data_IF_564221810603
#
_entry.id   IF_564221810603
#
_cell.length_a   1.000
_cell.length_b   1.000
_cell.length_c   1.000
_cell.angle_alpha   90.00
_cell.angle_beta   90.00
_cell.angle_gamma   90.00
#
_symmetry.space_group_name_H-M   'P 1'
#
loop_
_entity.id
_entity.type
_entity.pdbx_description
1 polymer ?
#
# COMPACT_ATOMS: atom_id res chain seq x y z
N UNK A 1 -18.82 -19.65 -5.64
CA UNK A 1 -18.89 -18.25 -6.29
C UNK A 1 -17.81 -17.23 -6.02
N UNK A 2 -16.86 -17.12 -6.53
CA UNK A 2 -16.00 -15.72 -5.76
C UNK A 2 -16.38 -14.67 -6.88
N UNK A 3 -16.83 -13.25 -6.51
CA UNK A 3 -17.03 -12.13 -7.36
C UNK A 3 -15.77 -12.22 -8.37
N UNK A 4 -16.73 -11.86 -9.65
CA UNK A 4 -15.65 -12.22 -11.02
C UNK A 4 -15.29 -10.29 -10.47
N UNK A 5 -13.78 -10.20 -10.92
CA UNK A 5 -12.74 -8.91 -11.01
C UNK A 5 -13.48 -9.00 -12.59
N UNK A 6 -14.48 -8.33 -13.12
CA UNK A 6 -14.88 -7.63 -14.05
C UNK A 6 -14.49 -6.09 -14.31
N UNK A 7 -13.68 -5.48 -14.39
CA UNK A 7 -13.20 -4.70 -14.37
C UNK A 7 -12.29 -4.14 -15.20
N UNK A 8 -11.52 -3.89 -16.75
CA UNK A 8 -10.72 -3.64 -17.40
C UNK A 8 -9.54 -3.91 -16.96
N UNK A 9 -8.79 -4.28 -16.04
CA UNK A 9 -7.62 -4.66 -15.21
C UNK A 9 -6.81 -5.42 -16.07
N UNK A 10 -5.54 -4.68 -17.04
CA UNK A 10 -4.66 -5.63 -17.70
C UNK A 10 -3.38 -6.46 -16.41
N UNK A 11 -3.83 -7.42 -16.42
CA UNK A 11 -3.00 -8.01 -15.74
C UNK A 11 -1.26 -7.84 -16.21
N UNK A 12 -0.48 -7.28 -15.13
CA UNK A 12 1.12 -7.14 -15.65
C UNK A 12 1.87 -8.43 -14.94
N UNK A 13 2.62 -8.98 -16.16
CA UNK A 13 3.71 -10.38 -15.92
C UNK A 13 4.26 -9.73 -14.78
N UNK A 14 4.83 -11.10 -13.43
CA UNK A 14 5.60 -10.60 -12.34
C UNK A 14 6.52 -11.57 -12.30
N UNK A 15 7.68 -11.94 -11.98
CA UNK A 15 8.57 -13.11 -11.96
C UNK A 15 8.92 -13.39 -10.76
N UNK A 16 8.37 -14.32 -9.62
CA UNK A 16 8.75 -14.02 -8.42
C UNK A 16 9.56 -15.34 -8.16
N UNK A 17 11.29 -15.34 -7.70
CA UNK A 17 11.60 -16.52 -7.43
C UNK A 17 12.03 -16.25 -5.57
N UNK A 18 11.42 -17.57 -4.68
CA UNK A 18 12.00 -17.78 -3.52
C UNK A 18 12.64 -19.02 -3.04
N UNK A 19 13.13 -19.06 -2.03
CA UNK A 19 14.04 -20.33 -1.46
C UNK A 19 13.25 -21.07 -0.38
N UNK A 20 12.56 -22.09 -0.73
CA UNK A 20 12.02 -22.84 -0.14
C UNK A 20 12.95 -23.87 0.82
N UNK A 21 12.59 -24.02 2.40
CA UNK A 21 13.22 -25.10 2.98
C UNK A 21 13.00 -26.44 2.33
N UNK A 22 14.00 -27.47 2.29
CA UNK A 22 14.37 -28.43 1.78
C UNK A 22 14.08 -28.93 0.04
N UNK A 23 13.42 -27.76 -0.43
CA UNK A 23 12.81 -27.49 -2.11
C UNK A 23 13.95 -27.33 -2.59
N UNK A 24 14.55 -26.16 -1.95
CA UNK A 24 15.67 -24.96 -2.86
C UNK A 24 14.80 -24.33 -3.38
N UNK A 25 15.56 -23.17 -4.19
CA UNK A 25 15.10 -22.29 -5.22
C UNK A 25 14.04 -22.43 -5.65
N UNK A 26 12.54 -21.70 -5.91
CA UNK A 26 11.43 -22.54 -6.77
C UNK A 26 11.40 -20.47 -7.76
N UNK A 27 10.74 -20.85 -8.83
CA UNK A 27 10.38 -19.73 -9.53
C UNK A 27 9.04 -19.66 -10.04
N UNK A 28 8.37 -18.62 -9.83
CA UNK A 28 6.84 -18.99 -9.98
C UNK A 28 6.51 -17.46 -10.89
N UNK A 29 4.90 -17.30 -11.52
CA UNK A 29 4.83 -15.91 -12.05
C UNK A 29 3.75 -15.11 -11.38
N UNK A 30 3.79 -14.27 -11.46
CA UNK A 30 2.52 -13.41 -10.77
C UNK A 30 1.17 -14.30 -10.80
N UNK A 31 0.29 -14.54 -9.87
CA UNK A 31 -1.35 -15.19 -9.78
C UNK A 31 -0.75 -16.79 -9.43
N UNK A 32 0.21 -16.62 -9.17
CA UNK A 32 0.70 -17.99 -8.71
C UNK A 32 1.13 -18.17 -7.07
N UNK A 33 1.21 -19.43 -6.80
CA UNK A 33 1.78 -19.43 -5.21
C UNK A 33 3.46 -19.87 -4.93
N UNK A 34 4.11 -18.96 -4.76
CA UNK A 34 5.43 -19.61 -4.38
C UNK A 34 4.90 -20.12 -2.48
N UNK A 35 5.96 -21.53 -2.92
CA UNK A 35 5.49 -21.55 -1.07
C UNK A 35 4.48 -23.16 -2.03
N UNK A 36 4.03 -23.01 -0.69
CA UNK A 36 2.60 -24.25 -0.38
C UNK A 36 1.62 -23.88 0.54
N UNK A 37 0.74 -22.87 0.19
CA UNK A 37 -0.33 -23.17 0.86
C UNK A 37 -0.82 -24.03 1.77
N UNK A 38 -1.09 -25.01 1.54
CA UNK A 38 -1.33 -26.47 2.36
C UNK A 38 -0.43 -27.30 2.84
N UNK A 39 1.28 -26.86 3.14
CA UNK A 39 2.67 -27.31 3.35
C UNK A 39 3.12 -26.66 4.50
N UNK A 40 3.87 -27.51 4.74
CA UNK A 40 4.84 -26.88 6.23
C UNK A 40 5.87 -26.20 5.83
N UNK A 41 6.57 -26.27 4.59
CA UNK A 41 7.72 -25.73 4.66
C UNK A 41 7.92 -24.20 4.45
N UNK A 42 8.87 -24.08 5.16
CA UNK A 42 8.74 -22.22 5.40
C UNK A 42 9.76 -21.72 4.21
N UNK A 43 9.02 -20.37 3.60
CA UNK A 43 10.31 -19.36 2.60
C UNK A 43 11.18 -18.64 3.63
N UNK A 44 12.17 -18.81 3.25
CA UNK A 44 13.35 -18.34 3.95
C UNK A 44 14.15 -17.01 3.22
N UNK A 45 13.49 -17.21 2.48
CA UNK A 45 13.33 -15.15 1.36
C UNK A 45 13.09 -15.39 -0.33
N UNK A 46 12.89 -14.04 -0.46
CA UNK A 46 12.23 -14.34 -2.16
C UNK A 46 12.66 -12.68 -2.37
N UNK A 47 12.25 -12.60 -4.10
CA UNK A 47 12.59 -11.26 -4.80
C UNK A 47 11.35 -11.68 -6.01
N UNK A 48 11.47 -10.04 -5.76
CA UNK A 48 10.42 -9.58 -7.27
C UNK A 48 10.68 -9.39 -7.97
N UNK A 49 10.67 -10.03 -9.64
CA UNK A 49 11.28 -9.28 -10.25
C UNK A 49 10.02 -8.52 -11.15
N UNK A 50 9.85 -7.00 -11.93
CA UNK A 50 8.80 -6.79 -12.96
C UNK A 50 9.39 -6.32 -13.79
N UNK A 51 9.45 -7.46 -15.14
CA UNK A 51 9.40 -7.31 -16.13
C UNK A 51 9.22 -5.87 -16.83
N UNK A 52 10.03 -5.08 -17.94
CA UNK A 52 9.19 -4.09 -18.14
C UNK A 52 8.58 -3.00 -17.92
N UNK A 53 8.81 -2.81 -16.20
CA UNK A 53 8.73 -1.68 -15.43
C UNK A 53 8.63 -0.25 -15.72
N UNK A 54 8.02 0.49 -15.62
CA UNK A 54 7.91 1.58 -16.44
C UNK A 54 8.39 2.52 -15.19
N UNK A 55 8.75 3.68 -15.92
CA UNK A 55 10.04 4.75 -14.80
C UNK A 55 9.87 4.92 -13.79
N UNK A 56 9.01 5.54 -14.00
CA UNK A 56 8.19 6.35 -12.64
C UNK A 56 7.48 5.71 -11.65
N UNK A 57 7.33 4.37 -11.81
CA UNK A 57 6.70 3.17 -10.67
C UNK A 57 7.58 1.99 -9.87
N UNK A 58 7.71 2.08 -9.22
CA UNK A 58 8.40 1.19 -8.73
C UNK A 58 7.39 -0.17 -7.44
N UNK A 59 8.31 -1.45 -7.10
CA UNK A 59 7.20 -2.30 -5.81
C UNK A 59 8.32 -1.82 -4.34
N UNK A 60 7.74 -1.82 -3.98
CA UNK A 60 8.97 -1.76 -2.68
C UNK A 60 8.33 -2.57 -1.54
N UNK A 61 9.17 -3.84 -1.30
CA UNK A 61 8.84 -5.22 -0.50
C UNK A 61 9.69 -5.28 0.33
N UNK A 62 9.31 -5.69 1.46
CA UNK A 62 10.30 -6.11 2.87
C UNK A 62 9.58 -7.60 3.32
N UNK A 63 10.74 -7.92 4.05
CA UNK A 63 9.85 -9.09 5.23
C UNK A 63 10.85 -8.85 6.86
N UNK A 64 9.94 -9.62 7.49
CA UNK A 64 10.42 -9.61 8.73
C UNK A 64 10.74 -11.40 8.95
N UNK A 65 12.09 -11.53 9.33
CA UNK A 65 12.98 -13.11 10.12
C UNK A 65 12.35 -13.19 11.26
N UNK A 66 11.58 -14.49 11.95
CA UNK A 66 11.65 -14.97 13.21
C UNK A 66 13.08 -15.21 13.66
N UNK A 67 12.57 -14.21 14.95
CA UNK A 67 13.85 -13.87 16.12
C UNK A 67 14.81 -12.70 16.06
N UNK A 68 14.40 -11.92 14.65
CA UNK A 68 15.30 -10.91 13.87
C UNK A 68 14.32 -10.03 14.01
N UNK A 69 13.02 -9.96 13.35
CA UNK A 69 12.37 -8.78 13.27
C UNK A 69 12.18 -7.76 11.97
N UNK A 70 12.30 -7.26 11.53
CA UNK A 70 11.51 -6.39 10.33
C UNK A 70 12.58 -6.31 9.84
N UNK A 71 13.29 -6.20 8.67
CA UNK A 71 14.24 -5.87 7.42
C UNK A 71 14.03 -4.47 6.88
N UNK A 72 15.26 -3.68 6.25
CA UNK A 72 14.49 -2.34 5.48
C UNK A 72 14.22 -3.02 4.06
N UNK A 73 13.32 -2.77 3.90
CA UNK A 73 12.28 -2.64 2.45
C UNK A 73 13.54 -2.72 1.61
N UNK A 74 13.04 -3.37 -0.14
CA UNK A 74 13.73 -3.48 -1.08
C UNK A 74 13.20 -3.00 -2.52
N UNK A 75 13.53 -3.31 -3.46
CA UNK A 75 12.81 -2.22 -4.43
C UNK A 75 12.98 -3.34 -5.40
N UNK A 76 11.81 -3.47 -6.81
CA UNK A 76 11.76 -4.60 -7.40
C UNK A 76 13.37 -4.99 -8.25
N UNK A 77 13.55 -6.37 -7.88
CA UNK A 77 14.62 -7.15 -8.74
C UNK A 77 15.90 -7.02 -7.46
N UNK A 78 15.77 -6.65 -6.28
CA UNK A 78 16.45 -7.35 -5.16
C UNK A 78 16.50 -8.38 -4.66
N UNK A 79 16.84 -8.90 -3.42
CA UNK A 79 16.41 -10.13 -2.91
C UNK A 79 16.13 -9.73 -1.02
N UNK A 80 15.45 -10.38 -0.51
CA UNK A 80 14.87 -10.16 0.92
C UNK A 80 14.72 -11.23 1.35
N UNK A 81 14.95 -11.37 2.86
CA UNK A 81 15.32 -12.69 3.86
C UNK A 81 16.85 -13.31 3.88
N UNK A 82 16.54 -14.73 3.89
CA UNK A 82 18.03 -15.03 4.20
C UNK A 82 18.09 -16.74 2.79
N UNK A 83 19.26 -16.65 2.36
CA UNK A 83 19.15 -18.16 1.49
C UNK A 83 20.72 -18.87 2.64
N UNK A 84 19.86 -20.43 2.98
CA UNK A 84 20.92 -21.23 3.15
C UNK A 84 21.19 -21.13 4.37
N UNK A 85 20.32 -20.48 5.45
CA UNK A 85 20.81 -19.72 6.91
C UNK A 85 19.59 -20.30 7.65
N UNK A 86 18.87 -20.60 7.80
CA UNK A 86 17.55 -21.56 8.04
C UNK A 86 16.30 -20.54 8.59
N UNK A 87 16.45 -19.51 8.50
CA UNK A 87 15.94 -18.10 9.34
C UNK A 87 14.19 -18.05 8.35
N UNK A 88 13.12 -18.34 9.51
CA UNK A 88 11.87 -18.07 8.48
C UNK A 88 11.54 -16.70 8.46
N UNK A 89 10.82 -16.68 7.15
CA UNK A 89 9.94 -15.13 7.09
C UNK A 89 9.02 -15.12 8.28
N UNK A 90 8.35 -14.38 8.79
CA UNK A 90 7.23 -14.24 9.91
C UNK A 90 6.34 -13.50 9.58
N UNK A 91 6.57 -12.54 8.46
CA UNK A 91 5.89 -11.38 7.77
C UNK A 91 6.53 -11.06 6.78
N UNK A 92 5.68 -10.08 5.60
CA UNK A 92 5.86 -9.60 4.69
C UNK A 92 5.33 -7.92 4.18
N UNK A 93 5.82 -7.11 3.61
CA UNK A 93 5.18 -5.40 3.96
C UNK A 93 5.29 -5.62 2.23
N UNK A 94 4.41 -4.94 1.46
CA UNK A 94 4.33 -4.75 -0.07
C UNK A 94 3.74 -3.06 -0.26
N UNK A 95 3.98 -2.49 -0.96
CA UNK A 95 3.44 -1.18 -1.85
C UNK A 95 3.79 -0.94 -2.91
N UNK A 96 3.69 -0.23 -3.30
CA UNK A 96 3.49 0.21 -4.90
C UNK A 96 3.97 2.07 -4.99
N UNK A 97 5.22 2.25 -5.41
CA UNK A 97 5.84 3.72 -4.67
C UNK A 97 5.97 4.05 -6.46
N UNK A 98 6.37 5.45 -6.67
CA UNK A 98 6.40 6.45 -7.53
C UNK A 98 5.21 7.27 -7.64
N UNK A 99 5.42 8.18 -8.96
CA UNK A 99 4.00 9.34 -9.37
C UNK A 99 3.40 8.43 -10.25
N UNK A 100 3.18 6.78 -10.84
CA UNK A 100 2.35 6.56 -11.39
C UNK A 100 1.96 5.00 -10.44
N UNK A 101 2.21 5.04 -9.31
CA UNK A 101 1.97 3.85 -8.64
C UNK A 101 0.32 3.91 -8.86
N UNK A 102 -0.47 5.24 -8.78
CA UNK A 102 -1.85 4.85 -8.43
C UNK A 102 -2.88 4.36 -10.09
N UNK A 103 -2.03 4.01 -10.87
CA UNK A 103 -1.99 3.36 -12.21
C UNK A 103 -1.93 1.74 -11.92
N UNK A 104 -1.71 1.45 -10.69
CA UNK A 104 -1.35 -0.26 -10.77
C UNK A 104 -1.81 -0.72 -9.04
N UNK A 105 -2.14 -1.81 -9.73
CA UNK A 105 -2.88 -2.07 -8.03
C UNK A 105 -2.16 -4.02 -7.96
N UNK A 106 -1.61 -3.58 -6.88
CA UNK A 106 -0.41 -5.39 -6.25
C UNK A 106 -1.91 -5.87 -5.49
N UNK A 107 -2.38 -7.15 -5.44
CA UNK A 107 -3.35 -8.07 -4.70
C UNK A 107 -2.03 -8.80 -4.18
N UNK A 108 -2.04 -8.79 -2.79
CA UNK A 108 -1.07 -10.01 -1.72
C UNK A 108 -2.20 -10.90 -1.25
N UNK A 109 -1.91 -12.39 -1.35
CA UNK A 109 -2.19 -13.66 -0.03
C UNK A 109 -0.72 -13.67 0.18
N UNK A 110 -0.60 -14.06 1.37
CA UNK A 110 0.35 -14.65 2.29
C UNK A 110 -0.60 -15.97 3.11
N UNK A 111 -0.19 -16.97 3.66
CA UNK A 111 -0.61 -18.25 4.58
C UNK A 111 0.71 -18.43 5.00
N UNK A 112 0.52 -18.43 6.95
CA UNK A 112 1.41 -18.66 8.06
C UNK A 112 0.97 -20.12 7.84
N UNK A 113 1.59 -20.95 8.94
CA UNK A 113 2.15 -21.94 9.12
C UNK A 113 0.89 -22.83 10.43
N UNK A 114 0.79 -21.26 10.77
CA UNK A 114 -0.58 -22.06 11.79
C UNK A 114 -1.86 -22.47 10.73
N UNK A 115 -1.81 -22.18 9.41
CA UNK A 115 -3.15 -22.10 8.67
C UNK A 115 -3.95 -21.01 8.64
N UNK A 116 -3.27 -20.01 9.07
CA UNK A 116 -3.56 -18.50 8.73
C UNK A 116 -3.25 -18.23 7.23
N UNK A 117 -4.56 -17.51 7.10
CA UNK A 117 -4.44 -17.12 5.49
C UNK A 117 -4.96 -15.48 5.51
N UNK A 118 -3.77 -14.76 5.08
CA UNK A 118 -4.37 -12.92 4.94
C UNK A 118 -4.55 -12.93 2.97
N UNK A 119 -5.30 -12.01 2.77
CA UNK A 119 -5.66 -11.45 1.71
C UNK A 119 -6.75 -12.25 0.83
N UNK A 120 -7.32 -12.10 -0.76
CA UNK A 120 -6.68 -11.04 -1.80
C UNK A 120 -7.00 -9.80 -0.77
N UNK A 121 -5.57 -9.37 -0.44
CA UNK A 121 -5.43 -7.87 0.12
C UNK A 121 -4.89 -6.60 -0.86
N UNK A 122 -5.44 -5.68 -1.03
CA UNK A 122 -4.98 -4.37 -2.01
C UNK A 122 -3.58 -3.95 -0.80
N UNK A 123 -2.48 -3.52 -1.58
CA UNK A 123 -1.30 -2.87 -1.27
C UNK A 123 -1.51 -1.66 -0.93
N UNK A 124 -1.10 -0.73 -0.07
CA UNK A 124 0.02 -1.36 0.84
C UNK A 124 -0.49 -2.12 2.09
N UNK A 125 0.35 -3.38 2.03
CA UNK A 125 -0.09 -4.39 3.03
C UNK A 125 0.95 -4.47 3.98
N UNK A 126 0.85 -4.69 5.09
CA UNK A 126 1.91 -5.86 6.23
C UNK A 126 1.34 -6.79 6.85
N UNK A 127 1.31 -7.92 6.86
CA UNK A 127 0.85 -9.06 6.76
C UNK A 127 1.76 -10.00 7.71
N UNK A 128 1.94 -10.22 8.74
CA UNK A 128 2.04 -11.14 10.34
C UNK A 128 1.53 -12.47 10.50
N UNK A 129 1.96 -13.61 11.00
CA UNK A 129 1.61 -14.76 11.63
C UNK A 129 1.21 -14.09 12.98
N UNK A 130 -0.37 -14.28 13.32
CA UNK A 130 -0.69 -13.61 14.37
C UNK A 130 -0.53 -13.61 15.98
N UNK A 131 0.28 -14.62 16.09
CA UNK A 131 1.39 -14.16 17.27
C UNK A 131 2.96 -13.72 17.03
N UNK A 132 3.42 -13.77 15.47
CA UNK A 132 5.14 -13.25 15.22
C UNK A 132 5.48 -14.64 15.46
N UNK A 133 4.96 -15.64 15.85
CA UNK A 133 5.72 -17.22 15.44
C UNK A 133 5.92 -18.27 14.41
N UNK A 134 4.72 -17.63 13.73
CA UNK A 134 4.05 -18.28 12.53
C UNK A 134 5.01 -18.07 11.44
N UNK A 135 5.58 -19.28 10.61
CA UNK A 135 6.37 -18.51 9.68
C UNK A 135 5.67 -19.00 8.21
N UNK A 136 5.68 -17.97 7.15
CA UNK A 136 5.24 -17.98 5.76
C UNK A 136 5.54 -19.09 5.24
N UNK A 137 4.14 -19.80 4.62
CA UNK A 137 4.37 -21.17 3.87
C UNK A 137 3.91 -20.78 2.44
N UNK A 138 2.86 -19.98 2.27
CA UNK A 138 2.51 -19.47 1.02
C UNK A 138 2.32 -17.73 0.92
N UNK A 139 3.27 -17.86 -0.72
CA UNK A 139 2.79 -16.01 -0.54
C UNK A 139 2.52 -16.00 -2.47
N UNK A 140 1.03 -15.13 -3.00
CA UNK A 140 1.25 -15.04 -3.46
C UNK A 140 0.59 -13.52 -4.13
N UNK A 141 1.39 -13.12 -5.45
CA UNK A 141 1.42 -11.54 -5.53
C UNK A 141 0.29 -11.42 -7.02
N UNK A 142 -0.26 -10.72 -7.26
CA UNK A 142 -0.85 -10.36 -8.70
C UNK A 142 -1.19 -8.79 -9.08
N UNK A 143 -0.17 -8.14 -9.68
CA UNK A 143 0.15 -6.95 -10.20
C UNK A 143 -1.17 -6.86 -11.90
N UNK A 144 -1.70 -5.92 -11.73
CA UNK A 144 -2.96 -4.90 -12.71
C UNK A 144 -2.29 -3.67 -12.68
N UNK A 145 -2.52 -3.36 -14.25
CA UNK A 145 -2.84 -1.83 -14.28
C UNK A 145 -4.00 -1.59 -14.22
N UNK A 146 -4.27 -0.85 -13.33
CA UNK A 146 -5.83 0.21 -13.36
C UNK A 146 -5.93 0.88 -14.23
N UNK A 147 -7.07 0.97 -15.15
CA UNK A 147 -7.21 2.28 -15.87
C UNK A 147 -7.65 3.58 -15.33
N UNK A 148 -6.36 4.49 -15.51
CA UNK A 148 -6.49 5.39 -14.34
C UNK A 148 -7.84 6.18 -14.29
N UNK A 149 -8.24 6.20 -13.07
CA UNK A 149 -10.07 6.79 -12.58
C UNK A 149 -9.20 8.34 -12.68
N UNK A 150 -9.78 8.84 -13.46
CA UNK A 150 -9.02 10.80 -13.50
C UNK A 150 -9.13 11.12 -12.34
N UNK A 151 -7.97 12.13 -12.37
CA UNK A 151 -7.68 12.27 -11.26
C UNK A 151 -8.62 13.40 -10.63
N UNK A 152 -9.18 12.54 -9.49
CA UNK A 152 -10.16 13.58 -8.31
C UNK A 152 -9.41 14.80 -8.36
N UNK A 153 -9.86 16.02 -9.46
CA UNK A 153 -9.67 17.46 -8.80
C UNK A 153 -10.00 17.38 -8.02
N UNK A 154 -8.58 17.94 -6.73
CA UNK A 154 -9.13 18.67 -5.31
C UNK A 154 -9.44 19.59 -5.96
N UNK A 155 -10.62 19.75 -6.35
CA UNK A 155 -11.20 21.21 -6.31
C UNK A 155 -11.72 20.76 -4.72
N UNK A 156 -10.26 21.90 -4.33
CA UNK A 156 -9.96 22.70 -2.52
C UNK A 156 -11.00 23.83 -2.94
N UNK A 157 -12.26 23.12 -3.05
CA UNK A 157 -13.68 24.97 -2.64
C UNK A 157 -12.52 25.02 -0.75
N UNK A 158 -11.79 26.15 -1.68
CA UNK A 158 -11.40 27.44 -1.09
C UNK A 158 -13.21 27.92 -0.85
N UNK A 159 -13.90 27.74 -0.15
CA UNK A 159 -15.03 28.50 0.42
C UNK A 159 -13.99 30.32 1.48
N UNK A 160 -13.61 30.93 0.47
CA UNK A 160 -13.22 32.73 0.49
C UNK A 160 -14.82 32.93 1.55
N UNK A 161 -14.43 32.75 2.62
CA UNK A 161 -15.47 33.22 3.79
C UNK A 161 -14.88 34.86 3.79
N UNK A 162 -15.22 35.93 2.50
CA UNK A 162 -15.21 36.72 2.76
C UNK A 162 -16.40 37.26 3.58
N UNK A 163 -15.75 38.16 5.27
CA UNK A 163 -16.86 39.36 6.03
C UNK A 163 -17.45 39.80 5.01
N UNK A 164 -18.83 39.74 4.98
CA UNK A 164 -19.73 40.68 4.78
C UNK A 164 -19.24 42.21 5.59
N UNK A 165 -19.47 43.47 5.21
CA UNK A 165 -19.34 44.51 6.09
C UNK A 165 -20.99 44.79 6.70
N UNK A 166 -20.98 45.23 7.76
CA UNK A 166 -22.22 45.43 8.72
C UNK A 166 -22.84 46.65 8.05
N UNK A 167 -23.76 46.94 7.87
CA UNK A 167 -24.84 48.09 7.61
C UNK A 167 -24.80 48.90 8.81
N UNK A 168 -23.58 50.14 8.32
CA UNK A 168 -23.27 51.59 8.71
C UNK A 168 -24.58 52.11 8.94
N UNK A 169 -25.81 52.60 10.00
CA UNK A 169 -26.20 53.39 9.99
C UNK A 169 -26.39 55.14 9.73
N UNK A 170 -27.06 56.29 8.80
CA UNK A 170 -26.58 57.44 8.52
C UNK A 170 -26.76 57.72 9.96
N UNK A 171 -25.66 58.62 9.96
CA UNK A 171 -25.78 60.12 10.82
C UNK A 171 -26.93 61.29 10.43
N UNK A 172 -27.51 61.55 11.43
CA UNK A 172 -28.64 62.49 11.13
C UNK A 172 -27.75 63.53 12.04
N UNK A 173 -27.29 64.87 11.11
CA UNK A 173 -26.82 65.71 11.31
C UNK A 173 -28.00 66.37 11.81
N UNK A 174 -27.74 67.02 13.42
CA UNK A 174 -28.99 68.10 13.77
C UNK A 174 -27.81 69.52 14.51
N UNK A 175 -28.09 70.73 14.00
CA UNK A 175 -27.41 71.67 14.35
C UNK A 175 -27.95 71.99 15.87
N UNK A 176 -26.92 72.64 16.70
CA UNK A 176 -27.65 73.30 17.82
C UNK A 176 -28.05 74.50 17.66
N UNK A 177 -29.15 74.84 18.78
CA UNK A 177 -28.98 76.60 18.90
C UNK A 177 -28.39 76.83 20.37
N UNK A 178 -28.26 77.81 20.39
CA UNK A 178 -27.25 78.76 21.66
C UNK A 178 -28.16 79.00 22.53
N UNK A 179 -27.75 79.38 24.34
CA UNK A 179 -27.54 80.44 25.06
C UNK A 179 -28.62 80.33 26.24
N UNK A 180 -27.74 80.65 27.04
CA UNK A 180 -28.38 81.58 28.46
C UNK A 180 -28.79 80.92 29.77
N UNK A 181 -27.63 81.06 30.59
CA UNK A 181 -27.65 82.18 31.86
C UNK A 181 -28.11 81.77 32.98
N UNK A 182 -27.01 81.90 33.78
CA UNK A 182 -27.45 82.01 35.89
C UNK A 182 -28.26 80.98 36.26
N UNK A 183 -27.69 81.17 37.62
CA UNK A 183 -27.46 81.69 38.85
C UNK A 183 -26.77 81.17 39.74
#
# INVERSE_FOLDING_TARGET
MPPAADAGDRAIPLRIAGHIERKGDLFVTGGDWLGDPDGEARIEGFSVQWPRRPANVDLSYGCALLGLGRLPDVVAGEFVGTRMQARAINGVTFKLIGEDADAYALIVEAVFSDGSHFGPALAPVDLKGPTGREHLVGLRLQLSEVKAKAPRSSSRAVASSRPEPAPRKPARIFRAPRSSAAI
#
